data_IF_600843378701
#
_entry.id   IF_600843378701
#
_cell.length_a   1.000
_cell.length_b   1.000
_cell.length_c   1.000
_cell.angle_alpha   90.00
_cell.angle_beta   90.00
_cell.angle_gamma   90.00
#
_symmetry.space_group_name_H-M   'P 1'
#
loop_
_entity.id
_entity.type
_entity.pdbx_description
1 polymer ?
#
# COMPACT_ATOMS: atom_id res chain seq x y z
N UNK A 1 -6.07 5.93 9.24
CA UNK A 1 -4.22 5.90 9.76
C UNK A 1 -4.69 6.97 10.93
N UNK A 2 -5.01 8.12 10.82
CA UNK A 2 -4.81 9.59 11.86
C UNK A 2 -5.39 9.39 12.95
N UNK A 3 -6.89 8.86 13.02
CA UNK A 3 -7.70 8.36 14.10
C UNK A 3 -6.88 7.60 14.81
N UNK A 4 -6.64 6.26 14.07
CA UNK A 4 -6.09 5.13 15.17
C UNK A 4 -4.85 5.49 15.55
N UNK A 5 -4.02 6.71 15.19
CA UNK A 5 -2.91 6.98 15.47
C UNK A 5 -3.27 8.20 17.03
N UNK A 6 -4.28 8.91 16.91
CA UNK A 6 -4.76 9.78 17.87
C UNK A 6 -4.90 9.21 19.35
N UNK A 7 -5.88 7.42 18.85
CA UNK A 7 -6.02 6.58 20.01
C UNK A 7 -5.56 5.55 20.44
N UNK A 8 -3.96 5.33 19.50
CA UNK A 8 -2.90 5.25 20.79
C UNK A 8 -2.26 5.47 21.71
N UNK A 9 -1.63 4.37 22.71
CA UNK A 9 -1.10 4.66 23.50
C UNK A 9 0.30 5.09 23.71
N UNK A 10 0.76 6.29 23.98
CA UNK A 10 2.44 6.12 24.12
C UNK A 10 3.39 5.45 23.89
N UNK A 11 4.12 4.94 22.57
CA UNK A 11 5.36 3.34 22.42
C UNK A 11 4.46 2.65 21.87
N UNK A 12 3.22 2.98 21.75
CA UNK A 12 2.20 1.85 21.29
C UNK A 12 1.75 1.77 19.50
N UNK A 13 2.29 3.35 18.46
CA UNK A 13 1.67 3.96 17.73
C UNK A 13 1.36 2.90 16.74
N UNK A 14 2.73 1.97 16.47
CA UNK A 14 2.53 1.17 15.69
C UNK A 14 1.94 0.39 15.65
N UNK A 15 2.46 -0.43 16.86
CA UNK A 15 1.40 -1.34 17.14
C UNK A 15 -0.07 -1.57 17.24
N UNK A 16 -0.72 0.02 17.24
CA UNK A 16 -2.07 0.05 16.70
C UNK A 16 -2.11 0.09 15.35
N UNK A 17 -1.59 0.89 14.65
CA UNK A 17 -1.60 0.74 13.30
C UNK A 17 -1.51 -0.18 12.44
N UNK A 18 -0.62 -1.35 12.93
CA UNK A 18 -0.51 -2.63 12.48
C UNK A 18 -1.81 -3.66 12.79
N UNK A 19 -2.27 -3.49 14.02
CA UNK A 19 -3.86 -4.08 14.43
C UNK A 19 -4.36 -3.52 12.81
N UNK A 20 -4.91 -2.53 13.48
CA UNK A 20 -6.10 -1.56 12.16
C UNK A 20 -5.68 -2.26 11.14
N UNK A 21 -4.43 -2.38 10.24
CA UNK A 21 -4.10 -3.03 8.62
C UNK A 21 -4.63 -4.02 8.69
N UNK A 22 -3.99 -4.85 9.99
CA UNK A 22 -4.47 -6.59 9.61
C UNK A 22 -5.97 -6.78 10.13
N UNK A 23 -6.82 -6.18 10.41
CA UNK A 23 -8.22 -6.22 10.42
C UNK A 23 -9.17 -5.57 9.44
N UNK A 24 -8.39 -4.49 9.07
CA UNK A 24 -8.07 -4.29 7.47
C UNK A 24 -8.76 -5.18 6.63
N UNK A 25 -7.00 -6.10 6.48
CA UNK A 25 -6.67 -6.82 5.53
C UNK A 25 -7.52 -8.13 5.77
N UNK A 26 -8.35 -8.56 6.68
CA UNK A 26 -9.22 -9.97 7.65
C UNK A 26 -10.38 -9.77 6.00
N UNK A 27 -10.46 -7.94 6.21
CA UNK A 27 -12.00 -7.74 5.89
C UNK A 27 -11.99 -8.18 4.37
N UNK A 28 -11.17 -7.03 3.85
CA UNK A 28 -10.49 -7.60 2.35
C UNK A 28 -10.80 -8.86 2.01
N UNK A 29 -9.85 -9.70 2.62
CA UNK A 29 -9.80 -10.92 2.30
C UNK A 29 -11.11 -11.84 2.48
N UNK A 30 -12.13 -11.41 3.55
CA UNK A 30 -13.53 -12.11 3.31
C UNK A 30 -14.25 -11.29 2.01
N UNK A 31 -14.33 -10.18 2.38
CA UNK A 31 -15.05 -9.17 0.45
C UNK A 31 -14.46 -9.80 -0.53
N UNK A 32 -12.73 -10.20 -1.02
CA UNK A 32 -12.65 -10.86 -2.12
C UNK A 32 -13.35 -12.38 -1.95
N UNK A 33 -13.31 -12.95 -1.13
CA UNK A 33 -13.49 -14.51 -0.76
C UNK A 33 -14.59 -14.50 -1.42
N UNK A 34 -15.83 -13.74 -1.06
CA UNK A 34 -17.47 -13.32 -1.01
C UNK A 34 -17.63 -13.20 -2.81
N UNK A 35 -17.08 -12.33 -3.45
CA UNK A 35 -16.71 -11.93 -4.62
C UNK A 35 -16.41 -13.33 -5.66
N UNK A 36 -15.43 -13.62 -5.04
CA UNK A 36 -15.04 -14.73 -5.83
C UNK A 36 -16.13 -16.18 -5.76
N UNK A 37 -16.09 -16.19 -5.01
CA UNK A 37 -17.21 -17.70 -4.71
C UNK A 37 -18.63 -17.06 -5.59
N UNK A 38 -18.99 -15.83 -5.55
CA UNK A 38 -20.04 -15.37 -6.00
C UNK A 38 -19.87 -15.13 -7.76
N UNK A 39 -19.17 -15.29 -8.18
CA UNK A 39 -18.66 -15.45 -9.28
C UNK A 39 -18.67 -17.31 -10.13
N UNK A 40 -17.76 -17.71 -9.07
CA UNK A 40 -17.67 -19.46 -9.24
C UNK A 40 -18.65 -20.02 -9.08
N UNK A 41 -20.11 -19.61 -8.47
CA UNK A 41 -21.19 -20.00 -8.31
C UNK A 41 -22.65 -19.92 -9.03
N UNK A 42 -21.89 -18.33 -10.40
CA UNK A 42 -22.93 -18.06 -10.77
C UNK A 42 -23.64 -17.07 -10.50
N UNK A 43 -23.42 -16.34 -9.22
CA UNK A 43 -24.36 -15.60 -8.99
C UNK A 43 -24.21 -14.42 -9.00
N UNK A 44 -22.77 -13.74 -9.55
CA UNK A 44 -22.11 -12.50 -10.45
C UNK A 44 -22.26 -13.43 -11.72
N UNK A 45 -21.92 -12.73 -12.80
CA UNK A 45 -21.54 -12.64 -14.16
C UNK A 45 -21.40 -11.45 -15.01
N UNK A 46 -20.22 -11.43 -15.42
CA UNK A 46 -19.87 -10.04 -16.48
C UNK A 46 -21.07 -10.32 -17.71
N UNK A 47 -21.72 -10.63 -18.23
CA UNK A 47 -22.66 -10.20 -19.05
C UNK A 47 -24.11 -10.04 -18.61
N UNK A 48 -24.96 -11.17 -18.08
CA UNK A 48 -25.99 -10.82 -17.73
C UNK A 48 -26.10 -10.27 -16.35
N UNK A 49 -25.14 -10.15 -15.09
CA UNK A 49 -25.63 -10.39 -13.70
C UNK A 49 -24.60 -9.46 -13.56
N UNK A 50 -23.98 -8.63 -14.10
CA UNK A 50 -22.79 -7.39 -13.69
C UNK A 50 -23.29 -6.16 -12.81
N UNK A 51 -24.51 -6.24 -12.86
CA UNK A 51 -25.29 -4.49 -11.53
C UNK A 51 -25.04 -5.41 -10.49
N UNK A 52 -25.42 -6.39 -10.24
CA UNK A 52 -25.24 -6.99 -9.00
C UNK A 52 -23.93 -7.24 -7.77
N UNK A 53 -23.00 -6.96 -8.30
CA UNK A 53 -22.31 -6.76 -7.28
C UNK A 53 -21.86 -5.01 -7.56
N UNK A 54 -22.41 -4.46 -7.98
CA UNK A 54 -21.95 -2.80 -7.98
C UNK A 54 -23.07 -2.19 -7.20
N UNK A 55 -24.67 -2.96 -7.19
CA UNK A 55 -25.71 -2.48 -6.21
C UNK A 55 -24.92 -2.71 -4.84
N UNK A 56 -24.41 -3.98 -4.69
CA UNK A 56 -24.26 -4.71 -3.05
C UNK A 56 -23.49 -3.71 -2.67
N UNK A 57 -22.21 -3.62 -3.37
CA UNK A 57 -20.97 -2.35 -3.22
C UNK A 57 -21.62 -1.01 -2.60
N UNK A 58 -23.14 -0.46 -3.28
CA UNK A 58 -23.78 0.62 -3.29
C UNK A 58 -23.94 0.69 -2.12
N UNK A 59 -25.28 -0.57 -1.16
CA UNK A 59 -25.69 -0.84 -0.27
C UNK A 59 -24.29 -1.12 1.03
N UNK A 60 -23.41 -1.15 0.60
CA UNK A 60 -22.34 -1.51 1.72
C UNK A 60 -21.86 0.02 2.08
N UNK A 61 -21.47 0.75 1.14
CA UNK A 61 -21.06 2.08 0.72
C UNK A 61 -22.05 3.18 2.02
N UNK A 62 -23.21 2.66 1.42
CA UNK A 62 -24.51 3.76 2.19
C UNK A 62 -24.40 3.28 3.99
N UNK A 63 -24.71 2.06 4.10
CA UNK A 63 -24.44 1.27 5.36
C UNK A 63 -22.56 2.07 6.17
N UNK A 64 -21.60 1.94 5.09
CA UNK A 64 -20.18 2.33 6.14
C UNK A 64 -20.54 4.30 6.10
N UNK A 65 -21.33 4.53 5.50
CA UNK A 65 -21.43 6.39 5.68
C UNK A 65 -22.36 6.41 6.92
N UNK A 66 -23.30 5.67 6.99
CA UNK A 66 -24.01 5.66 8.55
C UNK A 66 -23.42 5.39 9.51
N UNK A 67 -22.31 4.40 9.65
CA UNK A 67 -21.75 4.08 10.44
C UNK A 67 -20.58 5.40 11.23
N UNK A 68 -20.15 5.68 9.85
CA UNK A 68 -19.25 7.14 10.33
C UNK A 68 -20.07 8.00 10.96
N UNK A 69 -21.02 8.51 10.30
CA UNK A 69 -21.97 9.21 11.25
C UNK A 69 -22.04 8.96 12.84
N UNK A 70 -22.73 7.88 12.54
CA UNK A 70 -22.76 7.74 13.81
C UNK A 70 -21.47 6.73 15.10
N UNK A 71 -20.43 6.80 14.16
CA UNK A 71 -19.24 7.07 15.11
C UNK A 71 -18.58 8.59 15.24
N UNK A 72 -19.28 9.61 14.46
CA UNK A 72 -18.78 11.01 14.89
C UNK A 72 -19.79 11.50 16.22
N UNK A 73 -20.76 10.68 16.56
CA UNK A 73 -21.77 10.90 17.81
C UNK A 73 -21.16 10.09 18.94
N UNK A 74 -20.16 9.29 18.99
CA UNK A 74 -20.02 8.71 19.69
C UNK A 74 -19.20 9.70 20.53
N UNK A 75 -17.79 9.67 18.94
CA UNK A 75 -16.60 9.93 20.07
C UNK A 75 -16.43 11.26 20.74
N UNK A 76 -15.85 11.53 21.59
CA UNK A 76 -15.67 12.76 22.52
C UNK A 76 -15.08 13.76 21.76
N UNK A 77 -16.00 14.81 21.92
CA UNK A 77 -15.92 16.35 20.59
C UNK A 77 -14.50 16.90 20.84
N UNK A 78 -12.91 16.48 21.85
CA UNK A 78 -11.90 17.09 22.56
C UNK A 78 -11.15 16.22 21.40
N UNK A 79 -11.40 15.67 21.01
CA UNK A 79 -10.07 14.24 19.81
C UNK A 79 -10.70 14.55 18.56
N UNK A 80 -11.85 15.18 18.41
CA UNK A 80 -12.24 15.48 16.68
C UNK A 80 -11.86 17.37 16.36
N UNK A 81 -11.77 17.89 17.62
CA UNK A 81 -12.03 19.51 17.35
C UNK A 81 -10.74 20.70 17.28
N UNK A 82 -9.47 19.52 17.17
CA UNK A 82 -9.10 19.99 16.61
C UNK A 82 -9.44 20.46 14.53
N UNK A 83 -10.13 22.01 15.05
CA UNK A 83 -11.00 22.62 13.94
C UNK A 83 -9.71 22.67 12.90
N UNK A 84 -9.60 21.81 12.41
CA UNK A 84 -8.21 22.17 10.85
C UNK A 84 -9.51 22.60 10.15
N UNK A 85 -8.91 24.25 9.85
CA UNK A 85 -9.06 25.11 8.89
C UNK A 85 -8.20 24.11 7.67
N UNK A 86 -8.86 23.46 7.09
CA UNK A 86 -8.06 22.55 5.69
C UNK A 86 -7.07 23.57 5.11
N UNK A 87 -5.80 23.94 5.88
CA UNK A 87 -4.75 24.60 5.22
C UNK A 87 -4.23 23.82 4.29
N UNK A 88 -3.59 24.14 3.27
CA UNK A 88 -2.44 23.20 2.26
C UNK A 88 -1.43 23.45 2.85
N UNK A 89 -1.04 22.02 3.63
CA UNK A 89 0.35 22.45 4.72
C UNK A 89 1.23 21.45 3.93
N UNK A 90 2.38 22.43 3.49
CA UNK A 90 3.41 21.78 2.76
C UNK A 90 4.79 22.59 2.88
N UNK A 91 5.63 21.83 4.15
CA UNK A 91 6.85 22.53 5.02
C UNK A 91 7.46 21.78 4.47
N UNK A 92 8.73 22.50 4.51
CA UNK A 92 9.95 22.07 3.83
C UNK A 92 10.50 20.76 4.87
N UNK A 93 10.20 20.72 5.85
CA UNK A 93 10.50 19.90 7.02
C UNK A 93 9.78 18.58 6.38
N UNK A 94 8.48 18.60 5.67
CA UNK A 94 7.94 17.40 5.67
C UNK A 94 8.42 16.51 4.08
N UNK A 95 9.33 17.22 3.58
CA UNK A 95 9.86 16.77 2.39
C UNK A 95 10.12 15.62 2.18
N UNK A 96 10.85 14.89 3.28
CA UNK A 96 11.13 13.58 3.53
C UNK A 96 9.83 12.70 3.27
N UNK A 97 8.63 12.76 3.87
CA UNK A 97 7.49 12.19 3.64
C UNK A 97 7.17 12.56 2.32
N UNK A 98 6.99 13.78 1.60
CA UNK A 98 6.41 13.51 0.03
C UNK A 98 7.50 13.09 -0.71
N UNK A 99 8.87 12.80 -0.42
CA UNK A 99 9.89 11.97 -1.41
C UNK A 99 9.12 10.63 -1.53
N UNK A 100 9.03 10.02 0.04
CA UNK A 100 8.94 8.67 0.22
C UNK A 100 7.67 8.30 -0.19
N UNK A 101 6.15 9.13 -0.33
CA UNK A 101 4.84 8.90 -1.03
C UNK A 101 5.29 9.22 -2.25
N UNK A 102 5.94 9.97 -2.89
CA UNK A 102 6.12 9.70 -4.73
C UNK A 102 7.11 8.56 -4.99
N UNK A 103 7.88 7.61 -4.07
CA UNK A 103 8.10 6.39 -4.58
C UNK A 103 7.40 5.39 -4.32
N UNK A 104 6.24 5.01 -3.03
CA UNK A 104 5.53 4.67 -3.22
C UNK A 104 4.29 4.51 -4.14
N UNK A 105 4.26 5.57 -4.65
CA UNK A 105 2.95 6.22 -5.51
C UNK A 105 3.65 5.20 -7.17
N UNK A 106 4.69 5.27 -7.12
CA UNK A 106 5.06 4.59 -8.57
C UNK A 106 5.56 3.16 -7.99
N UNK A 107 5.85 2.55 -7.30
CA UNK A 107 5.61 1.19 -6.76
C UNK A 107 3.83 0.52 -6.59
N UNK A 108 3.08 1.41 -5.93
CA UNK A 108 1.58 1.00 -5.81
C UNK A 108 1.34 0.34 -7.31
N UNK A 109 1.94 0.85 -8.63
CA UNK A 109 1.83 0.95 -9.83
C UNK A 109 1.79 -0.17 -10.42
N UNK A 110 2.78 -1.13 -9.64
CA UNK A 110 3.24 -2.49 -10.17
C UNK A 110 1.81 -3.81 -9.11
N UNK A 111 1.38 -2.78 -8.27
CA UNK A 111 -0.03 -3.49 -7.76
C UNK A 111 -0.94 -3.69 -8.70
N UNK A 112 -1.65 -2.07 -9.00
CA UNK A 112 -2.87 -2.23 -9.14
C UNK A 112 -2.71 -2.48 -10.68
N UNK A 113 -1.86 -2.19 -11.91
CA UNK A 113 -1.55 -2.19 -13.25
C UNK A 113 -0.34 -3.36 -13.64
N UNK A 114 0.50 -3.61 -13.35
CA UNK A 114 1.67 -4.10 -13.74
C UNK A 114 2.00 -5.66 -13.43
N UNK A 115 1.72 -6.14 -12.11
CA UNK A 115 1.62 -7.22 -11.16
C UNK A 115 0.27 -8.27 -12.01
N UNK A 116 -1.30 -7.62 -11.60
CA UNK A 116 -2.18 -8.76 -12.48
C UNK A 116 -1.82 -8.72 -14.12
N UNK A 117 -1.68 -7.85 -14.65
CA UNK A 117 -1.00 -7.70 -16.14
C UNK A 117 -0.37 -9.03 -16.26
N UNK A 118 1.36 -9.27 -15.59
CA UNK A 118 2.17 -10.49 -15.97
C UNK A 118 1.47 -11.66 -15.82
N UNK A 119 0.21 -12.06 -14.51
CA UNK A 119 -0.63 -13.39 -14.45
C UNK A 119 -1.58 -12.82 -16.07
N UNK A 120 -2.08 -12.30 -16.39
CA UNK A 120 -3.19 -12.19 -17.21
C UNK A 120 -2.70 -12.47 -18.38
N UNK A 121 -1.87 -11.34 -18.45
CA UNK A 121 -1.23 -11.61 -20.38
C UNK A 121 0.25 -12.08 -20.28
N UNK A 122 0.97 -12.59 -19.63
CA UNK A 122 2.72 -13.22 -19.76
C UNK A 122 2.07 -14.56 -19.56
N UNK A 123 1.33 -14.81 -18.63
CA UNK A 123 1.15 -16.14 -17.94
C UNK A 123 0.04 -16.96 -18.35
N UNK A 124 -0.80 -15.86 -19.82
CA UNK A 124 -1.92 -16.95 -19.99
C UNK A 124 -2.75 -17.36 -18.65
N UNK A 125 -3.34 -16.79 -17.32
CA UNK A 125 -4.16 -16.89 -16.46
C UNK A 125 -5.78 -15.76 -16.10
N UNK A 126 -6.42 -16.72 -15.38
CA UNK A 126 -8.10 -15.83 -15.61
C UNK A 126 -7.77 -14.74 -14.48
N UNK A 127 -8.78 -13.80 -14.48
CA UNK A 127 -8.41 -12.74 -13.01
C UNK A 127 -9.20 -13.91 -12.08
N UNK A 128 -9.80 -14.65 -11.96
CA UNK A 128 -9.53 -15.52 -10.61
C UNK A 128 -8.66 -16.29 -9.98
N UNK A 129 -7.59 -16.38 -10.91
CA UNK A 129 -6.47 -16.57 -10.51
C UNK A 129 -6.37 -15.12 -9.33
N UNK A 130 -5.67 -14.03 -10.15
CA UNK A 130 -5.35 -12.37 -9.52
C UNK A 130 -6.46 -12.35 -8.45
N UNK A 131 -7.40 -12.86 -8.63
CA UNK A 131 -8.53 -12.82 -6.97
C UNK A 131 -7.84 -13.64 -6.17
N UNK A 132 -7.82 -14.67 -6.12
CA UNK A 132 -7.20 -16.46 -5.48
C UNK A 132 -5.70 -15.36 -4.84
N UNK A 133 -4.81 -15.03 -5.51
CA UNK A 133 -3.63 -14.36 -4.92
C UNK A 133 -3.69 -13.16 -4.30
N UNK A 134 -4.87 -12.57 -4.90
CA UNK A 134 -5.10 -11.52 -3.74
C UNK A 134 -5.60 -11.56 -2.21
N UNK A 135 -6.83 -12.88 -2.16
CA UNK A 135 -7.42 -13.22 -0.95
C UNK A 135 -5.68 -13.90 -0.23
N UNK A 136 -4.78 -14.58 -1.02
CA UNK A 136 -3.64 -14.93 -0.39
C UNK A 136 -2.98 -13.89 0.34
N UNK A 137 -2.53 -12.93 -0.22
CA UNK A 137 -1.93 -11.64 0.08
C UNK A 137 -2.37 -10.62 0.99
N UNK A 138 -4.31 -10.79 1.41
CA UNK A 138 -4.51 -10.58 2.15
C UNK A 138 -4.85 -11.00 4.11
N UNK A 139 -4.32 -12.25 3.33
CA UNK A 139 -4.15 -13.30 4.72
C UNK A 139 -2.93 -12.63 4.93
N UNK A 140 -2.07 -13.09 4.37
CA UNK A 140 -0.33 -13.12 4.74
C UNK A 140 -0.45 -11.43 5.43
N UNK A 141 -1.00 -10.88 4.80
CA UNK A 141 -0.98 -9.17 4.71
C UNK A 141 -1.35 -8.65 6.57
N UNK A 142 -2.19 -10.03 6.87
CA UNK A 142 -2.48 -9.60 7.75
C UNK A 142 -1.41 -9.37 9.21
N UNK A 143 -0.95 -10.85 9.35
CA UNK A 143 0.14 -10.90 10.20
C UNK A 143 1.09 -9.91 9.64
N UNK A 144 1.80 -9.61 8.44
CA UNK A 144 2.86 -9.03 8.16
C UNK A 144 2.57 -7.42 8.94
N UNK A 145 1.28 -7.01 8.13
CA UNK A 145 0.87 -5.92 8.86
C UNK A 145 1.25 -5.48 10.89
N UNK A 146 1.03 -6.52 11.48
CA UNK A 146 1.38 -6.92 12.94
C UNK A 146 2.83 -6.60 13.04
N UNK A 147 3.33 -7.36 12.44
CA UNK A 147 5.33 -7.50 12.58
C UNK A 147 5.72 -6.27 12.07
N UNK A 148 5.28 -5.63 11.36
CA UNK A 148 5.79 -4.17 10.83
C UNK A 148 5.54 -3.08 11.96
N UNK A 149 4.01 -3.49 12.38
CA UNK A 149 3.76 -2.19 13.69
C UNK A 149 4.63 -2.37 14.52
N UNK A 150 4.60 -3.86 15.39
CA UNK A 150 6.05 -4.02 16.24
C UNK A 150 7.65 -3.77 15.78
N UNK A 151 7.43 -3.84 15.07
CA UNK A 151 8.73 -3.32 14.54
C UNK A 151 8.92 -1.65 14.37
N UNK A 152 8.08 -1.21 14.07
CA UNK A 152 8.00 0.17 14.11
C UNK A 152 8.14 1.03 15.45
N UNK A 153 7.92 0.26 16.68
CA UNK A 153 7.48 0.83 17.93
C UNK A 153 9.32 0.35 18.61
N UNK A 154 9.28 -0.79 17.93
CA UNK A 154 10.70 -1.55 19.14
C UNK A 154 12.41 -0.92 18.18
N UNK A 155 12.31 -1.02 16.85
CA UNK A 155 13.41 -0.89 16.20
C UNK A 155 13.30 0.14 15.52
N UNK A 156 12.26 1.10 15.27
CA UNK A 156 11.60 2.96 14.91
C UNK A 156 12.33 2.73 13.88
N UNK A 157 11.75 4.04 13.57
CA UNK A 157 10.99 4.75 11.87
C UNK A 157 12.25 4.13 10.92
N UNK A 158 13.71 4.50 11.39
CA UNK A 158 15.00 4.24 10.86
C UNK A 158 14.78 2.83 10.36
N UNK A 159 15.29 1.92 10.91
CA UNK A 159 15.06 0.38 10.23
C UNK A 159 13.76 0.62 9.67
N UNK A 160 12.72 0.76 9.94
CA UNK A 160 11.27 0.01 9.00
C UNK A 160 11.84 0.74 7.82
N UNK A 161 11.95 2.06 7.53
CA UNK A 161 12.19 2.42 6.30
C UNK A 161 13.23 1.77 5.49
N UNK A 162 14.42 1.24 6.11
CA UNK A 162 15.69 0.90 5.52
C UNK A 162 15.10 -0.44 5.41
N UNK A 163 14.44 -1.63 5.87
CA UNK A 163 13.46 -2.75 5.22
C UNK A 163 12.88 -2.75 4.43
N UNK A 164 11.75 -1.27 4.56
CA UNK A 164 10.61 -1.40 3.40
C UNK A 164 11.80 -1.01 2.00
N UNK A 165 12.60 -0.16 2.19
CA UNK A 165 13.25 0.23 1.10
C UNK A 165 14.19 -1.16 0.07
N UNK A 166 14.62 -1.85 1.09
CA UNK A 166 15.59 -3.01 0.78
C UNK A 166 14.65 -4.06 0.24
N UNK A 167 13.26 -4.68 1.26
CA UNK A 167 12.55 -5.05 0.83
C UNK A 167 11.44 -4.91 -1.00
N UNK A 168 11.53 -3.95 -1.03
CA UNK A 168 10.51 -3.87 -2.60
C UNK A 168 12.01 -3.47 -3.45
N UNK A 169 12.82 -3.14 -3.16
CA UNK A 169 14.08 -3.07 -3.95
C UNK A 169 14.10 -4.55 -4.44
N UNK A 170 14.75 -5.45 -3.80
CA UNK A 170 14.45 -7.10 -4.09
C UNK A 170 13.41 -7.46 -4.60
N UNK A 171 12.33 -7.20 -4.29
CA UNK A 171 11.29 -8.05 -4.29
C UNK A 171 10.58 -7.80 -5.81
N UNK A 172 10.42 -6.47 -5.60
CA UNK A 172 10.10 -5.81 -7.52
C UNK A 172 11.08 -6.06 -8.23
N UNK A 173 12.35 -5.79 -8.14
CA UNK A 173 13.59 -6.31 -9.17
C UNK A 173 13.45 -8.03 -9.29
N UNK A 174 13.13 -8.92 -8.50
CA UNK A 174 13.41 -10.81 -8.68
C UNK A 174 11.82 -10.57 -9.57
N UNK A 175 11.01 -9.80 -9.31
CA UNK A 175 9.51 -9.78 -10.28
C UNK A 175 9.48 -9.44 -11.89
N UNK A 176 10.78 -8.46 -11.78
CA UNK A 176 11.06 -7.46 -13.11
C UNK A 176 11.19 -8.58 -13.90
N UNK A 177 12.82 -9.13 -13.56
CA UNK A 177 13.89 -10.42 -13.93
C UNK A 177 12.26 -11.77 -14.22
N UNK A 178 11.46 -11.63 -13.61
CA UNK A 178 11.14 -13.22 -13.93
C UNK A 178 9.90 -12.52 -15.09
N UNK A 179 9.28 -11.30 -14.94
CA UNK A 179 8.53 -10.62 -16.27
C UNK A 179 9.07 -10.76 -17.36
N UNK A 180 10.51 -10.47 -17.45
CA UNK A 180 11.00 -9.93 -18.43
C UNK A 180 11.45 -11.57 -19.09
N UNK A 181 12.02 -12.58 -18.14
CA UNK A 181 12.60 -14.10 -18.47
C UNK A 181 10.99 -14.59 -19.21
N UNK A 182 9.69 -14.52 -18.76
CA UNK A 182 8.21 -14.82 -19.30
C UNK A 182 8.53 -14.13 -20.60
N UNK A 183 8.61 -12.79 -21.21
CA UNK A 183 8.35 -12.07 -22.33
C UNK A 183 8.96 -12.56 -23.44
N UNK A 184 10.54 -13.33 -23.14
CA UNK A 184 10.95 -13.93 -23.89
C UNK A 184 11.19 -15.37 -24.09
N UNK A 185 10.00 -15.76 -23.31
CA UNK A 185 9.69 -17.40 -23.19
C UNK A 185 10.83 -18.26 -22.68
N UNK A 186 11.34 -17.77 -21.89
CA UNK A 186 12.26 -17.87 -21.09
C UNK A 186 12.33 -19.14 -19.72
N UNK A 187 10.93 -18.63 -19.61
CA UNK A 187 10.32 -19.25 -18.05
C UNK A 187 8.95 -20.12 -18.79
N UNK A 188 8.88 -21.60 -18.44
CA UNK A 188 7.86 -22.13 -19.19
C UNK A 188 6.70 -21.65 -18.30
N UNK A 189 5.37 -21.52 -18.72
CA UNK A 189 4.02 -21.18 -17.94
C UNK A 189 3.50 -22.32 -17.27
N UNK A 190 4.55 -23.33 -16.98
CA UNK A 190 3.83 -24.92 -16.11
C UNK A 190 4.89 -25.14 -15.00
N UNK A 191 4.64 -25.23 -13.68
CA UNK A 191 5.55 -25.79 -12.96
C UNK A 191 5.75 -25.18 -11.48
N UNK A 192 7.23 -25.09 -11.34
CA UNK A 192 7.75 -24.67 -10.50
C UNK A 192 8.24 -23.00 -10.67
N UNK A 193 8.23 -22.65 -11.61
CA UNK A 193 8.19 -21.27 -12.87
C UNK A 193 6.85 -20.28 -11.83
N UNK A 194 5.94 -20.93 -12.37
CA UNK A 194 4.41 -20.45 -11.64
C UNK A 194 4.49 -20.13 -10.77
N UNK A 195 4.86 -21.09 -10.00
CA UNK A 195 4.63 -20.81 -8.35
C UNK A 195 5.73 -20.31 -7.73
N UNK A 196 7.33 -19.82 -8.21
CA UNK A 196 8.26 -18.63 -8.16
C UNK A 196 7.15 -17.07 -8.18
N UNK A 197 6.65 -17.09 -9.56
CA UNK A 197 5.71 -15.63 -9.91
C UNK A 197 5.07 -15.44 -9.05
N UNK A 198 4.12 -16.76 -8.82
CA UNK A 198 2.96 -16.19 -7.75
C UNK A 198 3.39 -15.99 -6.07
N UNK A 199 4.58 -16.44 -6.43
CA UNK A 199 5.05 -15.99 -4.51
C UNK A 199 5.89 -14.49 -4.84
N UNK A 200 6.14 -13.95 -6.09
CA UNK A 200 7.15 -12.79 -6.35
C UNK A 200 5.97 -11.44 -5.79
N UNK A 201 4.68 -12.35 -6.80
CA UNK A 201 3.61 -11.06 -6.62
C UNK A 201 3.10 -11.25 -5.21
N UNK A 202 2.81 -12.24 -4.72
CA UNK A 202 2.44 -12.20 -3.55
C UNK A 202 2.95 -10.98 -2.58
N UNK A 203 4.54 -11.02 -2.29
CA UNK A 203 5.73 -10.62 -1.87
C UNK A 203 5.03 -9.25 -2.51
N UNK A 204 5.71 -8.55 -3.52
CA UNK A 204 5.28 -7.68 -4.26
C UNK A 204 4.13 -6.81 -3.84
N UNK A 205 2.95 -7.46 -3.49
CA UNK A 205 1.58 -6.97 -3.18
C UNK A 205 1.86 -6.78 -1.72
N UNK A 206 2.52 -7.46 -0.86
CA UNK A 206 2.45 -6.53 0.79
C UNK A 206 3.30 -5.38 0.86
N UNK A 207 3.33 -4.71 -0.54
CA UNK A 207 3.65 -3.23 -0.09
C UNK A 207 3.22 -2.20 0.30
N UNK A 208 1.66 -2.58 0.47
CA UNK A 208 0.68 -1.43 0.80
C UNK A 208 0.48 -1.50 2.68
N UNK A 209 1.42 -2.88 2.80
CA UNK A 209 1.42 -2.68 4.10
C UNK A 209 2.25 -1.66 4.89
N UNK A 210 3.33 -1.16 4.14
CA UNK A 210 4.15 -0.24 4.31
C UNK A 210 3.22 1.20 4.31
N UNK A 211 2.05 1.60 3.66
CA UNK A 211 1.51 2.85 3.80
C UNK A 211 1.21 3.24 5.50
N UNK A 212 1.33 2.25 6.19
CA UNK A 212 1.22 2.71 7.62
C UNK A 212 2.68 3.37 8.48
N UNK A 213 3.82 3.11 7.84
CA UNK A 213 5.10 3.72 7.74
C UNK A 213 5.09 4.77 7.55
N UNK A 214 4.76 5.40 6.72
CA UNK A 214 4.59 7.26 6.05
C UNK A 214 3.50 7.72 6.67
N UNK A 215 2.51 7.04 7.41
CA UNK A 215 1.60 7.77 8.49
C UNK A 215 2.05 7.80 9.69
N UNK A 216 3.15 6.89 10.12
CA UNK A 216 4.04 7.19 11.40
C UNK A 216 4.76 8.26 11.20
N UNK A 217 5.62 8.55 9.86
CA UNK A 217 6.64 9.60 9.75
C UNK A 217 5.88 10.42 10.06
N UNK A 218 4.77 10.75 9.12
CA UNK A 218 4.22 11.99 9.28
C UNK A 218 3.77 12.26 10.23
N UNK A 219 3.45 11.52 11.32
CA UNK A 219 3.30 11.60 12.98
C UNK A 219 4.34 12.14 13.68
N UNK A 220 5.76 11.79 13.29
CA UNK A 220 6.53 12.08 14.14
C UNK A 220 7.27 13.28 13.42
N UNK A 221 7.04 13.55 12.26
CA UNK A 221 7.64 15.05 11.39
C UNK A 221 6.68 15.78 12.34
N UNK A 222 5.45 16.29 12.45
CA UNK A 222 4.48 16.63 12.24
C UNK A 222 4.82 17.83 13.56
N UNK A 223 5.00 19.19 13.22
CA UNK A 223 4.87 20.33 14.21
C UNK A 223 4.04 20.27 15.46
N UNK A 224 2.63 20.34 14.76
CA UNK A 224 1.48 20.71 15.08
C UNK A 224 0.48 19.45 14.89
N UNK A 225 -0.29 18.81 15.56
CA UNK A 225 -0.52 17.43 15.57
C UNK A 225 -1.78 17.78 14.40
N UNK A 226 -2.50 18.82 14.66
CA UNK A 226 -3.65 18.78 13.34
C UNK A 226 -2.78 18.95 12.08
N UNK A 227 -1.53 19.19 11.84
CA UNK A 227 -1.19 19.35 10.40
C UNK A 227 -1.18 17.87 9.81
N UNK A 228 -1.17 16.65 10.93
CA UNK A 228 -0.85 15.42 10.11
C UNK A 228 -2.28 15.06 9.12
N UNK A 229 -3.60 14.93 9.67
CA UNK A 229 -4.92 15.09 8.66
C UNK A 229 -4.35 15.88 7.25
N UNK A 230 -3.95 16.98 7.37
CA UNK A 230 -4.06 17.63 6.19
C UNK A 230 -3.01 17.59 4.83
N UNK A 231 -1.90 16.91 6.07
CA UNK A 231 -0.68 16.55 5.26
C UNK A 231 -0.85 15.24 4.83
N UNK A 232 -1.50 14.23 5.73
CA UNK A 232 -2.15 13.19 4.88
C UNK A 232 -3.10 13.25 3.65
N UNK A 233 -4.02 14.12 3.64
CA UNK A 233 -4.79 14.30 2.67
C UNK A 233 -4.00 15.04 1.52
N UNK A 234 -3.06 15.83 1.49
CA UNK A 234 -2.16 16.53 0.58
C UNK A 234 -1.16 15.05 -0.29
N UNK A 235 -0.45 14.33 0.88
CA UNK A 235 0.35 12.98 0.37
C UNK A 235 -1.17 11.90 -0.89
N UNK A 236 -2.55 12.13 -0.10
CA UNK A 236 -3.32 11.06 -0.97
C UNK A 236 -3.28 11.92 -2.21
N UNK A 237 -3.48 12.92 -2.31
CA UNK A 237 -3.84 14.27 -3.77
C UNK A 237 -2.76 13.67 -4.57
N UNK A 238 -1.87 13.80 -4.32
CA UNK A 238 -0.34 13.35 -5.15
C UNK A 238 0.15 12.08 -5.16
N UNK A 239 -0.62 10.78 -4.57
CA UNK A 239 -0.73 9.69 -4.81
C UNK A 239 -1.74 9.65 -6.17
N UNK A 240 -3.02 10.13 -6.34
CA UNK A 240 -3.37 9.98 -7.40
C UNK A 240 -3.35 10.82 -8.62
N UNK A 241 -2.14 12.16 -8.31
CA UNK A 241 -1.59 12.60 -9.37
C UNK A 241 -0.49 11.53 -9.93
N UNK A 242 0.14 11.08 -9.15
CA UNK A 242 1.23 10.03 -9.20
C UNK A 242 0.69 8.80 -10.04
N UNK A 243 -0.46 8.48 -9.60
CA UNK A 243 -1.34 7.64 -10.42
C UNK A 243 -1.35 7.19 -12.00
N UNK A 244 -1.56 8.24 -12.61
CA UNK A 244 -2.03 8.64 -13.60
C UNK A 244 -1.11 8.87 -14.76
N UNK A 245 -0.14 9.83 -14.30
CA UNK A 245 1.33 10.29 -15.09
C UNK A 245 2.07 8.86 -14.91
N UNK A 246 2.38 8.34 -13.97
CA UNK A 246 3.41 6.97 -13.64
C UNK A 246 3.17 5.93 -14.63
N UNK A 247 1.59 6.05 -14.14
CA UNK A 247 1.07 4.60 -15.19
C UNK A 247 1.10 4.79 -16.49
N UNK A 248 1.01 5.77 -16.95
CA UNK A 248 1.09 6.57 -18.68
C UNK A 248 2.31 6.18 -19.15
N UNK A 249 3.12 6.81 -18.52
CA UNK A 249 4.68 6.75 -18.87
C UNK A 249 5.31 4.97 -18.85
N UNK A 250 4.99 4.46 -17.53
CA UNK A 250 5.10 2.98 -17.20
C UNK A 250 4.59 2.00 -18.65
N UNK A 251 3.50 2.73 -18.82
CA UNK A 251 3.19 1.82 -20.03
C UNK A 251 3.73 2.00 -21.28
N UNK A 252 4.14 3.11 -21.60
CA UNK A 252 5.13 3.69 -22.69
C UNK A 252 6.35 2.43 -23.10
N UNK A 253 6.78 2.56 -21.43
CA UNK A 253 7.93 1.75 -21.18
C UNK A 253 7.77 0.31 -21.27
N UNK A 254 7.09 0.20 -21.48
CA UNK A 254 6.69 -1.67 -21.45
C UNK A 254 6.21 -2.28 -22.71
N UNK A 255 5.72 -1.07 -23.44
CA UNK A 255 5.88 -0.89 -25.02
C UNK A 255 7.06 -1.46 -25.72
N UNK A 256 7.68 -0.51 -25.30
CA UNK A 256 8.89 0.16 -25.88
C UNK A 256 10.35 -0.77 -25.84
N UNK A 257 10.44 -0.93 -24.61
CA UNK A 257 12.00 -1.68 -23.88
C UNK A 257 11.07 -3.35 -23.26
N UNK A 258 10.16 -3.40 -22.85
CA UNK A 258 9.79 -4.62 -22.11
C UNK A 258 9.33 -4.66 -20.83
N UNK A 259 9.15 -5.51 -19.96
CA UNK A 259 8.20 -5.81 -18.68
C UNK A 259 8.78 -5.75 -17.99
N UNK A 260 10.24 -5.96 -17.93
CA UNK A 260 11.46 -6.07 -16.95
C UNK A 260 12.05 -4.52 -16.74
N UNK A 261 11.86 -3.48 -17.16
CA UNK A 261 12.57 -2.45 -17.05
C UNK A 261 11.37 -1.27 -16.30
N UNK A 262 9.94 -1.94 -16.65
CA UNK A 262 8.70 -1.08 -15.79
C UNK A 262 9.49 -1.62 -14.13
N UNK A 263 9.06 -2.62 -13.54
CA UNK A 263 9.74 -3.02 -12.64
C UNK A 263 11.30 -2.72 -12.14
N UNK A 264 12.33 -2.85 -13.26
CA UNK A 264 13.77 -2.16 -12.21
C UNK A 264 13.33 -0.54 -12.21
N UNK A 265 12.88 0.41 -13.12
CA UNK A 265 12.59 0.90 -13.05
C UNK A 265 12.09 1.76 -11.58
N UNK A 266 10.58 1.06 -11.21
CA UNK A 266 9.97 1.25 -10.28
C UNK A 266 10.74 0.73 -8.93
N UNK A 267 11.79 -0.69 -8.64
CA UNK A 267 12.18 -0.68 -7.58
C UNK A 267 13.07 -0.03 -7.37
N UNK A 268 13.99 1.15 -8.26
CA UNK A 268 15.17 1.49 -8.28
C UNK A 268 14.73 3.18 -7.32
N UNK A 269 13.24 3.61 -7.04
CA UNK A 269 12.67 4.21 -6.78
C UNK A 269 13.13 3.90 -4.89
N UNK A 270 12.81 2.67 -5.01
CA UNK A 270 13.03 2.18 -3.04
C UNK A 270 14.41 2.65 -2.81
N UNK A 271 15.44 3.05 -3.39
CA UNK A 271 16.43 3.81 -2.86
C UNK A 271 16.27 4.94 -2.48
N UNK A 272 15.40 5.83 -2.82
CA UNK A 272 14.74 7.21 -2.21
C UNK A 272 13.98 6.66 -0.48
N UNK A 273 13.36 5.65 -0.30
CA UNK A 273 12.80 5.26 0.67
C UNK A 273 14.07 4.75 1.49
N UNK A 274 15.33 3.96 1.23
CA UNK A 274 16.17 3.96 1.91
C UNK A 274 17.13 5.41 2.36
N UNK A 275 17.64 5.96 1.27
CA UNK A 275 18.20 7.70 1.52
C UNK A 275 17.26 8.38 2.30
N UNK A 276 15.96 8.02 2.65
CA UNK A 276 15.26 9.08 3.62
C UNK A 276 15.11 8.34 4.84
N UNK A 277 14.91 7.18 4.94
CA UNK A 277 15.41 6.43 6.15
C UNK A 277 17.00 6.49 7.06
N UNK A 278 18.03 7.05 6.12
CA UNK A 278 18.73 7.08 6.63
C UNK A 278 18.89 8.53 7.31
N UNK A 279 18.44 9.40 6.43
CA UNK A 279 18.28 11.02 6.37
C UNK A 279 17.32 11.41 8.46
N UNK A 280 16.37 10.91 8.14
CA UNK A 280 15.51 10.92 9.12
C UNK A 280 16.60 9.99 10.40
N UNK A 281 17.50 8.80 10.80
CA UNK A 281 17.90 8.37 11.33
C UNK A 281 19.00 9.43 12.27
N UNK A 282 19.42 10.09 11.05
CA UNK A 282 20.39 11.39 11.65
C UNK A 282 19.93 12.18 11.94
N UNK A 283 18.72 12.97 12.03
CA UNK A 283 17.48 13.99 12.60
C UNK A 283 16.98 13.19 13.46
N UNK A 284 16.69 12.36 14.08
CA UNK A 284 16.25 12.00 15.46
C UNK A 284 17.37 11.80 16.15
N UNK A 285 18.58 11.17 15.60
CA UNK A 285 19.51 11.49 16.81
C UNK A 285 20.18 12.67 16.91
N UNK A 286 20.26 13.62 16.62
CA UNK A 286 20.69 14.82 16.55
C UNK A 286 19.79 15.44 17.66
N UNK A 287 18.37 15.83 17.36
CA UNK A 287 17.42 15.79 18.70
C UNK A 287 17.25 15.23 19.64
N UNK A 288 17.70 13.79 19.93
CA UNK A 288 18.25 13.20 21.23
C UNK A 288 19.33 13.73 21.78
N UNK A 289 20.18 13.94 21.17
CA UNK A 289 21.65 14.73 21.66
C UNK A 289 21.30 16.19 21.97
N UNK A 290 20.20 16.93 22.20
CA UNK A 290 19.90 18.32 21.98
C UNK A 290 18.66 17.95 23.48
N UNK A 291 18.80 17.31 23.94
CA UNK A 291 17.66 17.27 24.66
C UNK A 291 18.44 16.25 26.47
#
# INVERSE_FOLDING_TARGET
DAISMDLAREGEVGKTLGNFKSKANMCTMVTAFVIFAGYRWGFFSFEDKILKPFVIAAILSLIAAGLLVYMKKIMPRTQIQAKTKSKFVMRKKYMPYYLTLVAYGCQKRIKLVFGPWIIIELMGKGADTVALLGIVTSFIGAFFSKYLGKMLDEKGLKYTMIFEGGYLLVVIAALGAAAGALERGGLGSHGIWVFLVYCLYILAFLLEQFNMVHAFMMRKLAIDPSEVTASLSVGLSLDHILAITVSAVLGVIWEKFGAEYVFFLTAATSLMQIGVGLYMGRQLAKQEMQR
#
